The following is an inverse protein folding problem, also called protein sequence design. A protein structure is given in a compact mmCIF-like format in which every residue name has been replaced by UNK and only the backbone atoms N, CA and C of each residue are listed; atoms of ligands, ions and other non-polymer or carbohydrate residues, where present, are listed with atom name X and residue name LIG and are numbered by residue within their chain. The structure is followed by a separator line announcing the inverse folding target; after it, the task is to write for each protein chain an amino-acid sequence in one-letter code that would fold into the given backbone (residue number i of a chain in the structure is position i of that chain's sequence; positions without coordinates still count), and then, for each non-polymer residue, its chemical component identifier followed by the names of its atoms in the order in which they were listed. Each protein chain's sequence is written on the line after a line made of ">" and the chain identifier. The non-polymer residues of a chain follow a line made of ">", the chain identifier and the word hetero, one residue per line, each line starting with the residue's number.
data_IF_801136113681
#
_entry.id   IF_801136113681
#
_cell.length_a   1.000
_cell.length_b   1.000
_cell.length_c   1.000
_cell.angle_alpha   90.00
_cell.angle_beta   90.00
_cell.angle_gamma   90.00
#
_symmetry.space_group_name_H-M   'P 1'
#
loop_
_entity.id
_entity.type
_entity.pdbx_description
1 polymer ?
#
# COMPACT_ATOMS: atom_id res chain seq x y z
N UNK A 1 -5.42 45.50 48.29
CA UNK A 1 -5.80 44.36 47.81
C UNK A 1 -5.59 43.81 46.58
N UNK A 2 -4.42 42.99 45.94
CA UNK A 2 -4.13 42.92 44.71
C UNK A 2 -4.74 41.33 44.30
N UNK A 3 -5.85 41.50 43.23
CA UNK A 3 -6.18 40.11 43.10
C UNK A 3 -5.45 39.81 41.47
N UNK A 4 -4.74 38.80 42.28
CA UNK A 4 -3.91 37.82 41.19
C UNK A 4 -4.83 37.17 40.40
N UNK A 5 -5.22 37.26 39.11
CA UNK A 5 -5.99 36.65 38.10
C UNK A 5 -5.10 35.34 37.04
N UNK A 6 -5.16 34.02 37.98
CA UNK A 6 -4.51 33.27 37.72
C UNK A 6 -4.85 32.87 36.28
N UNK A 7 -4.29 33.72 34.80
CA UNK A 7 -4.66 32.85 33.93
C UNK A 7 -4.27 31.55 33.89
N UNK A 8 -5.25 30.68 33.95
CA UNK A 8 -4.85 29.44 33.64
C UNK A 8 -4.75 28.83 32.45
N UNK A 9 -3.68 28.83 31.76
CA UNK A 9 -3.43 28.20 30.59
C UNK A 9 -3.95 26.99 29.88
N UNK A 10 -4.84 26.82 30.09
CA UNK A 10 -5.04 25.19 29.12
C UNK A 10 -4.50 24.87 27.91
N UNK A 11 -3.76 24.50 27.59
CA UNK A 11 -3.10 23.93 26.69
C UNK A 11 -3.43 22.59 25.99
N UNK A 12 -4.58 23.03 25.54
CA UNK A 12 -5.11 21.57 24.46
C UNK A 12 -4.12 21.41 23.91
N UNK A 13 -3.18 19.99 24.19
CA UNK A 13 -2.68 19.08 23.32
C UNK A 13 -3.49 18.80 22.48
N UNK A 14 -4.02 19.18 21.42
CA UNK A 14 -4.30 18.49 19.92
C UNK A 14 -3.42 17.47 19.54
N UNK A 15 -3.41 16.49 20.49
CA UNK A 15 -2.80 15.29 19.69
C UNK A 15 -3.95 14.91 18.52
N UNK A 16 -3.12 15.19 17.20
CA UNK A 16 -3.81 14.77 15.97
C UNK A 16 -3.67 13.69 15.85
N UNK A 17 -3.91 12.26 16.80
CA UNK A 17 -4.32 11.29 15.91
C UNK A 17 -5.18 11.51 14.69
N UNK A 18 -4.10 10.73 13.81
CA UNK A 18 -5.12 11.08 12.26
C UNK A 18 -5.70 9.54 12.77
N UNK A 19 -6.70 9.73 12.09
CA UNK A 19 -8.04 8.05 12.77
C UNK A 19 -7.50 6.69 11.41
N UNK A 20 -7.42 6.15 11.81
CA UNK A 20 -7.52 4.89 11.06
C UNK A 20 -8.14 4.84 9.61
N UNK A 21 -9.37 5.39 9.73
CA UNK A 21 -10.06 5.79 8.74
C UNK A 21 -9.55 6.79 7.60
N UNK A 22 -9.34 7.81 8.39
CA UNK A 22 -8.71 8.92 7.52
C UNK A 22 -7.67 8.63 7.06
N UNK A 23 -6.54 8.11 7.44
CA UNK A 23 -5.18 7.11 7.17
C UNK A 23 -5.25 6.36 5.51
N UNK A 24 -6.52 5.12 6.26
CA UNK A 24 -7.28 4.50 4.92
C UNK A 24 -8.13 5.03 3.90
N UNK A 25 -8.72 6.51 3.86
CA UNK A 25 -9.31 7.68 2.79
C UNK A 25 -8.00 7.98 2.28
N UNK A 26 -6.95 8.14 2.57
CA UNK A 26 -5.92 9.34 2.07
C UNK A 26 -5.08 7.97 1.49
N UNK A 27 -4.63 7.10 1.84
CA UNK A 27 -3.74 5.93 0.85
C UNK A 27 -4.69 5.56 -0.45
N UNK A 28 -6.15 5.33 0.17
CA UNK A 28 -7.20 5.08 -1.19
C UNK A 28 -7.29 6.15 -2.05
N UNK A 29 -6.63 7.73 -2.17
CA UNK A 29 -6.67 8.31 -2.81
C UNK A 29 -5.43 8.53 -3.40
N UNK A 30 -4.42 8.69 -2.57
CA UNK A 30 -3.01 8.68 -3.36
C UNK A 30 -2.94 7.39 -3.75
N UNK A 31 -2.50 5.99 -3.82
CA UNK A 31 -2.68 5.10 -4.99
C UNK A 31 -3.77 5.10 -6.05
N UNK A 32 -4.19 6.02 -6.59
CA UNK A 32 -5.37 5.83 -7.35
C UNK A 32 -3.78 6.66 -9.23
N UNK A 33 -3.90 5.91 -10.04
CA UNK A 33 -3.43 5.90 -11.11
C UNK A 33 -2.74 4.95 -11.37
N UNK A 34 -2.01 5.38 -12.58
CA UNK A 34 -0.83 4.55 -13.14
C UNK A 34 0.57 4.30 -12.47
N UNK A 35 0.82 3.26 -12.29
CA UNK A 35 2.08 3.15 -11.72
C UNK A 35 3.12 2.17 -12.33
N UNK A 36 4.00 2.20 -12.87
CA UNK A 36 5.12 1.64 -13.64
C UNK A 36 6.44 0.60 -12.67
N UNK A 37 6.44 -0.52 -12.37
CA UNK A 37 7.11 -1.22 -11.97
C UNK A 37 8.54 -1.15 -12.45
N UNK A 38 9.48 -0.69 -12.02
CA UNK A 38 11.08 -0.70 -12.26
C UNK A 38 11.98 -2.10 -12.26
N UNK A 39 11.94 -2.60 -10.91
CA UNK A 39 12.57 -3.76 -10.54
C UNK A 39 11.55 -4.55 -9.59
N UNK A 40 12.59 -5.40 -9.65
CA UNK A 40 11.82 -6.57 -8.60
C UNK A 40 12.85 -7.03 -7.88
N UNK A 41 13.00 -7.25 -6.34
CA UNK A 41 14.22 -8.20 -5.77
C UNK A 41 13.60 -9.80 -5.21
N UNK A 42 14.67 -10.36 -4.83
CA UNK A 42 13.79 -11.50 -4.20
C UNK A 42 15.27 -12.11 -3.12
N UNK A 43 15.16 -12.41 -1.67
CA UNK A 43 16.35 -12.39 -1.19
C UNK A 43 17.85 -11.77 -1.52
N UNK A 44 17.55 -10.48 -1.76
CA UNK A 44 19.04 -9.95 -2.44
C UNK A 44 19.39 -9.97 -3.85
N UNK A 45 18.66 -10.98 -4.84
CA UNK A 45 19.11 -10.89 -6.12
C UNK A 45 17.78 -9.79 -6.48
N UNK A 46 18.06 -9.05 -7.36
CA UNK A 46 17.56 -7.99 -8.43
C UNK A 46 17.40 -8.10 -9.43
N UNK A 47 16.53 -7.52 -9.93
CA UNK A 47 15.99 -7.61 -11.89
C UNK A 47 15.55 -6.85 -12.18
N UNK A 48 15.48 -6.09 -13.43
CA UNK A 48 14.44 -5.22 -13.65
C UNK A 48 13.19 -5.83 -14.62
N UNK A 49 12.27 -5.29 -14.12
CA UNK A 49 10.53 -5.62 -14.92
C UNK A 49 9.53 -4.37 -15.56
N UNK A 50 9.29 -4.30 -16.19
CA UNK A 50 8.22 -3.81 -16.72
C UNK A 50 6.91 -3.93 -16.63
N UNK A 51 6.22 -4.07 -15.34
CA UNK A 51 4.80 -4.11 -14.94
C UNK A 51 3.73 -3.25 -14.85
N UNK A 52 2.44 -2.68 -14.85
CA UNK A 52 2.28 -1.65 -15.08
C UNK A 52 1.04 -1.94 -13.92
N UNK A 53 0.93 -1.29 -12.96
CA UNK A 53 -0.18 -1.15 -12.04
C UNK A 53 -1.54 -0.02 -12.28
N UNK A 54 -2.62 -0.33 -12.20
CA UNK A 54 -3.39 0.73 -12.33
C UNK A 54 -5.03 0.79 -11.42
N UNK A 55 -4.38 1.90 -10.20
CA UNK A 55 -5.95 1.72 -9.55
C UNK A 55 -6.52 2.92 -9.64
N UNK A 56 -7.39 2.15 -10.38
CA UNK A 56 -9.07 3.08 -10.68
C UNK A 56 -10.33 2.41 -9.65
N UNK A 57 -10.62 3.39 -8.34
CA UNK A 57 -11.58 2.79 -7.35
C UNK A 57 -11.13 1.89 -6.42
N UNK A 58 -11.97 0.81 -6.58
CA UNK A 58 -11.80 -0.20 -6.00
C UNK A 58 -11.39 -1.54 -7.04
N UNK A 59 -10.48 -1.35 -7.97
CA UNK A 59 -10.36 -2.07 -8.84
C UNK A 59 -8.77 -1.99 -9.32
N UNK A 60 -7.84 -2.86 -9.23
CA UNK A 60 -6.29 -2.76 -9.46
C UNK A 60 -6.11 -3.78 -11.28
N UNK A 61 -6.12 -3.21 -11.85
CA UNK A 61 -5.89 -3.54 -13.29
C UNK A 61 -3.73 -3.76 -13.42
N UNK A 62 -3.55 -5.13 -13.70
CA UNK A 62 -2.03 -5.45 -13.74
C UNK A 62 -2.13 -6.37 -14.73
N UNK A 63 -0.88 -5.40 -16.07
CA UNK A 63 -0.29 -5.71 -17.04
C UNK A 63 0.69 -6.00 -16.51
N UNK A 64 1.39 -7.07 -17.24
CA UNK A 64 2.08 -7.98 -17.28
C UNK A 64 3.31 -7.61 -18.82
N UNK A 65 4.56 -8.08 -18.92
CA UNK A 65 5.78 -7.86 -19.66
C UNK A 65 5.42 -7.72 -21.53
N UNK A 66 3.94 -8.87 -20.86
CA UNK A 66 3.62 -9.36 -22.66
C UNK A 66 2.83 -9.04 -22.51
N UNK A 67 1.67 -7.46 -22.11
CA UNK A 67 0.91 -6.81 -22.21
C UNK A 67 -0.41 -7.60 -21.92
N UNK A 68 -0.29 -8.72 -21.47
CA UNK A 68 -1.45 -9.25 -20.83
C UNK A 68 -2.17 -8.98 -19.59
N UNK A 69 -3.27 -7.70 -19.29
CA UNK A 69 -4.09 -7.14 -17.84
C UNK A 69 -5.22 -8.45 -17.27
N UNK A 70 -4.57 -8.15 -16.24
CA UNK A 70 -6.01 -9.21 -15.52
C UNK A 70 -7.00 -7.87 -14.18
N UNK A 71 -7.25 -7.98 -13.97
CA UNK A 71 -8.53 -7.27 -13.43
C UNK A 71 -8.75 -7.00 -11.71
N UNK A 72 -8.04 -6.83 -10.58
CA UNK A 72 -8.18 -7.79 -8.86
C UNK A 72 -9.49 -6.37 -8.59
N UNK A 73 -10.37 -7.09 -7.57
CA UNK A 73 -10.81 -6.37 -6.77
C UNK A 73 -10.06 -6.18 -5.41
N UNK A 74 -10.17 -4.56 -4.88
CA UNK A 74 -9.24 -4.62 -3.39
C UNK A 74 -9.77 -3.77 -2.65
N UNK A 75 -9.50 -4.09 -1.37
CA UNK A 75 -9.86 -3.57 -0.41
C UNK A 75 -8.21 -2.87 0.31
N UNK A 76 -8.08 -1.62 1.23
CA UNK A 76 -6.99 -1.57 1.78
C UNK A 76 -7.25 -2.07 3.29
N UNK A 77 -6.29 -2.08 4.06
CA UNK A 77 -6.25 -2.63 5.60
C UNK A 77 -5.10 -1.50 6.19
N UNK A 78 -5.13 -0.54 6.62
CA UNK A 78 -4.05 0.26 7.28
C UNK A 78 -4.40 -0.01 8.70
N UNK A 79 -5.03 -1.02 9.22
CA UNK A 79 -5.00 -0.87 10.87
C UNK A 79 -4.24 -1.09 11.51
N UNK A 80 -2.51 -1.93 11.61
CA UNK A 80 -1.93 -2.54 11.45
C UNK A 80 -0.38 -1.85 11.17
N UNK A 81 0.77 -1.97 11.60
CA UNK A 81 1.98 -1.32 11.78
C UNK A 81 2.32 -1.52 9.64
N UNK A 82 1.96 -2.50 9.15
CA UNK A 82 1.83 -2.72 7.76
C UNK A 82 0.70 -2.68 7.60
N UNK A 83 0.90 -1.60 6.08
CA UNK A 83 -0.73 -1.39 5.36
C UNK A 83 -0.60 -2.30 3.86
N UNK A 84 -1.76 -2.87 3.74
CA UNK A 84 -2.20 -4.15 3.11
C UNK A 84 -3.00 -3.50 1.78
N UNK A 85 -2.85 -3.56 0.74
CA UNK A 85 -3.39 -3.59 -0.48
C UNK A 85 -4.49 -5.69 0.00
N UNK A 86 -5.28 -5.58 0.08
CA UNK A 86 -6.39 -7.08 0.17
C UNK A 86 -7.13 -7.20 -1.14
N UNK A 87 -6.11 -8.24 -1.94
CA UNK A 87 -6.89 -8.83 -2.79
C UNK A 87 -7.94 -9.52 -2.90
N UNK A 88 -9.23 -8.94 -3.15
CA UNK A 88 -10.74 -9.97 -2.94
C UNK A 88 -10.78 -11.64 -3.96
N UNK A 89 -11.54 -12.53 -2.73
CA UNK A 89 -11.27 -13.83 -3.43
C UNK A 89 -12.66 -13.29 -5.41
N UNK A 90 -12.06 -14.29 -5.67
CA UNK A 90 -12.54 -13.96 -7.30
C UNK A 90 -12.18 -15.40 -7.96
N UNK A 91 -13.50 -16.10 -8.33
CA UNK A 91 -13.83 -17.48 -8.85
C UNK A 91 -12.80 -17.67 -10.25
N UNK A 92 -13.15 -16.63 -10.93
CA UNK A 92 -12.64 -16.48 -12.35
C UNK A 92 -11.22 -16.53 -12.22
N UNK A 93 -10.53 -16.53 -11.06
CA UNK A 93 -9.56 -15.85 -11.42
C UNK A 93 -8.52 -17.14 -10.33
N UNK A 94 -9.36 -17.89 -10.16
CA UNK A 94 -8.88 -18.79 -8.61
C UNK A 94 -8.50 -18.45 -7.96
N UNK A 95 -8.86 -17.35 -7.47
CA UNK A 95 -8.56 -16.31 -5.63
C UNK A 95 -9.86 -16.57 -4.90
N UNK A 96 -9.05 -17.67 -4.14
CA UNK A 96 -10.37 -18.41 -3.22
C UNK A 96 -10.22 -17.99 -1.74
N UNK A 97 -9.42 -17.17 -1.15
CA UNK A 97 -8.84 -16.15 -0.11
C UNK A 97 -8.58 -15.14 -0.51
N UNK A 98 -8.72 -14.32 0.58
CA UNK A 98 -8.34 -12.75 0.54
C UNK A 98 -6.69 -12.98 0.74
N UNK A 99 -6.35 -11.85 -0.79
CA UNK A 99 -4.65 -12.10 -0.64
C UNK A 99 -3.84 -10.81 -0.21
N UNK A 100 -3.38 -10.72 0.82
CA UNK A 100 -2.81 -9.67 1.32
C UNK A 100 -0.93 -9.22 0.77
N UNK A 101 -1.27 -7.95 -0.13
CA UNK A 101 0.10 -7.07 0.02
C UNK A 101 0.35 -6.29 0.51
N UNK A 102 1.73 -6.12 1.42
CA UNK A 102 2.04 -5.42 1.74
C UNK A 102 2.20 -4.17 0.39
N UNK A 103 2.19 -2.98 1.06
CA UNK A 103 2.58 -1.86 0.38
C UNK A 103 3.16 -0.37 1.32
N UNK A 104 4.07 0.35 0.60
CA UNK A 104 4.46 1.76 1.80
C UNK A 104 4.40 2.42 0.08
N UNK A 105 3.58 3.54 0.63
CA UNK A 105 3.74 4.96 -0.12
C UNK A 105 4.47 5.68 0.45
N UNK A 106 5.00 6.61 -0.33
CA UNK A 106 6.24 7.69 -0.46
C UNK A 106 6.07 8.90 -1.75
N UNK A 107 4.94 9.80 -1.52
CA UNK A 107 4.97 10.12 -2.71
C UNK A 107 4.77 9.51 -4.42
N UNK A 108 5.57 10.11 -5.52
CA UNK A 108 5.23 9.30 -6.15
C UNK A 108 6.43 7.80 -6.44
N UNK A 109 6.82 7.83 -5.12
CA UNK A 109 7.11 6.07 -5.04
C UNK A 109 6.64 4.94 -4.64
N UNK A 110 6.36 3.70 -4.84
CA UNK A 110 5.54 2.61 -4.32
C UNK A 110 6.24 1.53 -4.29
N UNK A 111 5.84 1.16 -3.31
CA UNK A 111 7.16 -0.42 -2.93
C UNK A 111 5.74 -1.36 -2.25
N UNK A 112 5.83 -2.34 -2.89
CA UNK A 112 4.46 -3.10 -2.83
C UNK A 112 5.50 -5.42 -2.60
N UNK A 113 5.16 -5.37 -1.64
CA UNK A 113 5.44 -6.97 -0.83
C UNK A 113 4.58 -7.78 -1.07
N UNK A 114 5.12 -9.15 -1.79
CA UNK A 114 3.88 -10.30 -1.97
C UNK A 114 5.11 -11.32 -1.53
N UNK A 115 4.32 -12.07 -0.52
CA UNK A 115 4.78 -12.90 0.10
C UNK A 115 4.46 -14.52 -0.71
N UNK A 116 5.41 -15.51 -0.44
CA UNK A 116 5.29 -16.83 -0.96
C UNK A 116 3.49 -17.26 -0.98
N UNK A 117 2.93 -18.27 -1.49
CA UNK A 117 1.10 -18.65 -1.71
C UNK A 117 1.26 -18.99 -0.10
N UNK A 118 -0.21 -18.57 0.40
CA UNK A 118 0.11 -19.19 1.89
C UNK A 118 0.00 -18.24 3.14
N UNK A 119 1.35 -17.57 2.75
CA UNK A 119 1.93 -16.66 3.50
C UNK A 119 1.19 -15.19 3.83
N UNK A 120 1.49 -13.97 4.77
CA UNK A 120 1.33 -12.49 4.73
C UNK A 120 2.80 -12.01 4.89
N UNK A 121 3.08 -11.28 3.96
CA UNK A 121 3.98 -10.02 4.11
C UNK A 121 4.12 -9.62 5.92
N UNK A 122 5.21 -10.12 6.00
CA UNK A 122 6.01 -9.21 7.67
C UNK A 122 6.91 -8.18 7.86
N UNK A 123 7.50 -7.71 6.42
CA UNK A 123 8.16 -6.22 6.34
C UNK A 123 7.84 -5.72 4.91
N UNK A 124 8.33 -4.33 4.62
CA UNK A 124 8.65 -4.22 3.64
C UNK A 124 10.32 -4.69 3.22
N UNK A 125 10.72 -5.88 2.43
CA UNK A 125 11.48 -6.25 2.16
C UNK A 125 11.44 -7.14 1.06
N UNK A 126 12.76 -7.80 0.57
CA UNK A 126 13.19 -8.56 0.05
C UNK A 126 13.32 -10.21 0.30
N UNK A 127 13.09 -10.15 1.84
CA UNK A 127 13.82 -11.39 2.57
C UNK A 127 12.44 -12.13 2.86
N UNK A 128 13.02 -13.43 3.17
CA UNK A 128 12.02 -14.51 4.00
C UNK A 128 11.34 -14.94 2.44
N UNK A 129 12.04 -14.99 1.11
CA UNK A 129 11.35 -15.58 0.01
C UNK A 129 10.34 -14.46 -0.28
N UNK A 130 10.47 -13.13 -0.31
CA UNK A 130 8.98 -11.77 0.15
C UNK A 130 9.74 -11.33 -1.47
N UNK A 131 8.79 -11.08 -2.38
CA UNK A 131 9.09 -10.51 -3.56
C UNK A 131 8.99 -8.80 -3.15
N UNK A 132 9.63 -8.14 -3.73
CA UNK A 132 9.71 -6.65 -3.37
C UNK A 132 9.85 -5.77 -4.56
N UNK A 133 8.66 -4.94 -4.88
CA UNK A 133 8.64 -4.79 -6.31
C UNK A 133 8.51 -2.91 -6.21
N UNK A 134 9.60 -2.34 -6.98
CA UNK A 134 9.35 -0.84 -6.40
C UNK A 134 8.71 -0.51 -7.95
N UNK A 135 7.99 0.76 -7.43
CA UNK A 135 6.71 0.90 -8.44
C UNK A 135 7.04 3.20 -8.57
N UNK A 136 7.49 3.32 -9.84
CA UNK A 136 7.01 4.76 -9.54
C UNK A 136 5.86 5.31 -10.73
N UNK A 137 5.32 6.33 -10.03
CA UNK A 137 4.07 6.91 -10.69
C UNK A 137 4.30 7.46 -12.07
N UNK A 138 3.41 6.85 -12.91
CA UNK A 138 3.78 7.23 -14.19
C UNK A 138 3.28 8.51 -15.02
N UNK A 139 4.34 9.12 -15.55
CA UNK A 139 3.76 10.53 -15.71
C UNK A 139 4.72 11.55 -14.93
N UNK A 140 5.20 11.00 -14.17
CA UNK A 140 5.49 11.78 -13.21
C UNK A 140 7.37 12.37 -13.11
#
# INVERSE_FOLDING_TARGET
>A
MKIYLLILLLVCALSCGVSRDAAKATDQANLQGAWLAQSESQNGKKWNVSYLYVFKGDKLFFTDETGKEVTYSFKLDTTGSLRFIVVQPDETLNISAPVNIAYELNGDLLKIVIAPPGLRPTEISDKNNQELIICKRKGS
#
